data_IF_877534148766
#
_entry.id   IF_877534148766
#
_cell.length_a   1.000
_cell.length_b   1.000
_cell.length_c   1.000
_cell.angle_alpha   90.00
_cell.angle_beta   90.00
_cell.angle_gamma   90.00
#
_symmetry.space_group_name_H-M   'P 1'
#
loop_
_entity.id
_entity.type
_entity.pdbx_description
1 polymer ?
#
# COMPACT_ATOMS: atom_id res chain seq x y z
N UNK A 1 -16.85 -26.84 -1.07
CA UNK A 1 -15.65 -27.39 -2.82
C UNK A 1 -15.77 -25.89 -3.86
N UNK A 2 -14.32 -25.44 -4.21
CA UNK A 2 -13.81 -24.56 -4.81
C UNK A 2 -14.30 -23.34 -4.10
N UNK A 3 -13.43 -22.21 -4.38
CA UNK A 3 -12.17 -21.98 -5.17
C UNK A 3 -10.65 -21.40 -4.42
N UNK A 4 -9.77 -22.07 -4.74
CA UNK A 4 -7.95 -21.48 -4.28
C UNK A 4 -7.93 -20.70 -6.12
N UNK A 5 -8.02 -19.68 -5.73
CA UNK A 5 -7.58 -18.35 -6.84
C UNK A 5 -7.34 -17.33 -6.31
N UNK A 6 -5.79 -16.96 -6.22
CA UNK A 6 -5.27 -15.72 -6.47
C UNK A 6 -3.08 -15.81 -6.33
N UNK A 7 -2.79 -16.89 -7.11
CA UNK A 7 -1.35 -16.83 -6.73
C UNK A 7 -0.65 -15.70 -7.96
N UNK A 8 -1.37 -15.78 -9.00
CA UNK A 8 -1.04 -15.07 -10.51
C UNK A 8 -0.46 -14.20 -10.45
N UNK A 9 -1.40 -12.95 -10.00
CA UNK A 9 -1.61 -11.93 -10.25
C UNK A 9 0.10 -10.30 -9.60
N UNK A 10 0.75 -11.73 -8.93
CA UNK A 10 1.90 -11.23 -8.17
C UNK A 10 3.32 -10.49 -9.20
N UNK A 11 2.87 -10.99 -10.06
CA UNK A 11 4.44 -10.84 -11.07
C UNK A 11 4.41 -9.86 -11.80
N UNK A 12 3.35 -8.87 -12.22
CA UNK A 12 3.65 -7.85 -13.12
C UNK A 12 3.71 -6.65 -13.29
N UNK A 13 3.51 -6.29 -11.58
CA UNK A 13 3.85 -4.91 -11.63
C UNK A 13 5.21 -3.94 -11.17
N UNK A 14 5.93 -4.54 -11.12
CA UNK A 14 7.62 -4.66 -10.41
C UNK A 14 8.41 -4.53 -11.14
N UNK A 15 8.76 -3.61 -12.17
CA UNK A 15 9.78 -3.76 -12.86
C UNK A 15 11.15 -2.92 -12.34
N UNK A 16 12.00 -3.45 -12.20
CA UNK A 16 13.15 -3.18 -11.82
C UNK A 16 13.70 -2.88 -10.03
N UNK A 17 13.28 -4.19 -9.53
CA UNK A 17 14.35 -4.49 -8.37
C UNK A 17 13.63 -5.56 -7.98
N UNK A 18 12.90 -6.69 -7.71
CA UNK A 18 13.15 -7.99 -7.08
C UNK A 18 13.73 -8.69 -6.75
N UNK A 19 14.28 -8.81 -5.68
CA UNK A 19 15.06 -10.03 -5.67
C UNK A 19 14.85 -11.48 -6.29
N UNK A 20 16.31 -11.94 -6.85
CA UNK A 20 16.21 -13.08 -7.95
C UNK A 20 15.61 -14.38 -7.35
N UNK A 21 14.95 -14.43 -6.19
CA UNK A 21 14.11 -16.03 -5.31
C UNK A 21 12.92 -15.80 -5.43
N UNK A 22 11.96 -15.83 -6.52
CA UNK A 22 10.60 -15.98 -6.45
C UNK A 22 10.19 -17.22 -7.96
N UNK A 23 11.58 -17.45 -7.93
CA UNK A 23 11.22 -18.36 -9.44
C UNK A 23 11.85 -19.50 -9.61
N UNK A 24 11.95 -20.45 -8.17
CA UNK A 24 11.98 -21.46 -8.32
C UNK A 24 10.56 -22.14 -7.93
N UNK A 25 9.93 -23.07 -9.30
CA UNK A 25 8.58 -23.69 -8.18
C UNK A 25 9.50 -25.03 -7.27
N UNK A 26 9.78 -23.99 -6.24
CA UNK A 26 10.01 -25.52 -4.75
C UNK A 26 8.62 -26.07 -4.74
N UNK A 27 8.31 -27.24 -5.44
CA UNK A 27 7.98 -28.39 -4.54
C UNK A 27 8.66 -28.83 -3.97
N UNK A 28 8.93 -28.36 -2.75
CA UNK A 28 9.51 -28.78 -1.24
C UNK A 28 8.03 -28.76 -0.51
N UNK A 29 7.68 -29.62 0.47
CA UNK A 29 6.66 -29.58 1.59
C UNK A 29 7.55 -28.24 2.48
N UNK A 30 7.11 -27.21 2.35
CA UNK A 30 6.68 -26.13 3.66
C UNK A 30 6.66 -26.59 4.71
N UNK A 31 7.52 -27.47 5.12
CA UNK A 31 6.68 -28.12 6.96
C UNK A 31 5.98 -27.37 7.18
N UNK A 32 4.87 -27.91 7.78
CA UNK A 32 3.94 -27.39 8.30
C UNK A 32 4.63 -26.94 9.78
N UNK A 33 4.84 -25.12 9.57
CA UNK A 33 5.06 -24.46 10.10
C UNK A 33 3.96 -24.12 10.77
N UNK A 34 3.82 -24.83 12.30
CA UNK A 34 2.54 -23.86 12.89
C UNK A 34 3.50 -23.34 13.88
N UNK A 35 2.99 -22.00 13.38
CA UNK A 35 3.27 -20.43 13.82
C UNK A 35 3.91 -20.70 15.28
N UNK A 36 5.04 -20.83 15.44
CA UNK A 36 5.67 -20.35 16.67
C UNK A 36 4.73 -19.35 17.55
N UNK A 37 4.35 -19.26 18.80
CA UNK A 37 3.65 -18.71 19.41
C UNK A 37 4.42 -17.23 19.73
N UNK A 38 5.57 -17.51 19.67
CA UNK A 38 6.66 -15.82 19.12
C UNK A 38 6.25 -15.24 17.59
N UNK A 39 6.19 -16.37 16.85
CA UNK A 39 6.24 -15.95 15.63
C UNK A 39 4.56 -15.08 15.60
N UNK A 40 4.05 -15.44 16.39
CA UNK A 40 2.64 -14.98 16.31
C UNK A 40 2.03 -13.52 16.95
N UNK A 41 3.32 -13.43 17.95
CA UNK A 41 3.86 -12.21 18.89
C UNK A 41 4.03 -10.80 18.14
N UNK A 42 5.31 -11.39 17.21
CA UNK A 42 5.33 -10.42 16.61
C UNK A 42 4.58 -10.02 15.31
N UNK A 43 4.23 -11.20 14.62
CA UNK A 43 3.31 -10.62 13.64
C UNK A 43 1.94 -9.38 14.22
N UNK A 44 1.15 -9.80 15.46
CA UNK A 44 0.17 -9.53 15.86
C UNK A 44 1.00 -7.90 16.46
N UNK A 45 2.11 -7.57 16.79
CA UNK A 45 2.37 -5.95 17.21
C UNK A 45 2.88 -5.40 16.08
N UNK A 46 3.10 -5.94 14.52
CA UNK A 46 3.70 -5.03 13.49
C UNK A 46 2.11 -5.10 13.03
N UNK A 47 0.86 -5.79 13.29
CA UNK A 47 -0.42 -5.09 12.93
C UNK A 47 -0.80 -4.24 13.73
N UNK A 48 -0.53 -4.25 15.07
CA UNK A 48 -1.03 -3.29 16.00
C UNK A 48 -0.16 -1.85 15.33
N UNK A 49 0.98 -1.67 15.17
CA UNK A 49 1.66 -0.86 14.91
C UNK A 49 1.04 -0.25 13.48
N UNK A 50 0.59 -0.87 12.74
CA UNK A 50 0.35 -0.64 11.42
C UNK A 50 -1.06 0.03 11.68
N UNK A 51 -1.77 -0.42 12.21
CA UNK A 51 -3.51 -0.05 12.52
C UNK A 51 -3.16 1.45 13.12
N UNK A 52 -2.36 1.46 13.83
CA UNK A 52 -2.31 2.43 14.59
C UNK A 52 -1.83 3.78 13.79
N UNK A 53 -0.98 3.18 12.72
CA UNK A 53 -0.52 4.31 11.70
C UNK A 53 -1.74 4.72 10.99
N UNK A 54 -2.41 3.76 10.31
CA UNK A 54 -3.76 3.51 9.77
C UNK A 54 -4.70 4.52 9.97
N UNK A 55 -5.64 4.26 11.37
CA UNK A 55 -5.64 5.15 12.39
C UNK A 55 -5.67 6.55 12.22
N UNK A 56 -4.01 7.03 12.60
CA UNK A 56 -3.89 8.30 12.99
C UNK A 56 -3.72 9.27 11.51
N UNK A 57 -3.81 8.07 10.17
CA UNK A 57 -4.02 9.17 9.09
C UNK A 57 -5.96 8.85 9.12
N UNK A 58 -6.66 8.67 9.45
CA UNK A 58 -8.08 8.58 9.25
C UNK A 58 -8.44 7.65 8.59
N UNK A 59 -7.80 6.18 8.89
CA UNK A 59 -8.57 5.35 7.80
C UNK A 59 -8.92 4.47 9.28
N UNK A 60 -10.17 4.02 9.35
CA UNK A 60 -10.82 3.51 10.48
C UNK A 60 -11.00 2.24 9.90
N UNK A 61 -10.93 1.19 10.45
CA UNK A 61 -10.72 -0.69 10.83
C UNK A 61 -12.09 -1.09 9.90
N UNK A 62 -13.17 -0.33 9.79
CA UNK A 62 -14.32 -0.60 9.48
C UNK A 62 -14.10 -0.34 7.58
N UNK A 63 -12.80 0.79 7.36
CA UNK A 63 -12.47 0.77 6.18
C UNK A 63 -11.81 0.03 5.08
N UNK A 64 -10.00 -0.62 6.33
CA UNK A 64 -9.24 -1.19 6.10
C UNK A 64 -8.76 -2.10 7.36
N UNK A 65 -8.58 -3.41 6.44
CA UNK A 65 -7.98 -4.68 7.48
C UNK A 65 -6.41 -4.80 7.45
N UNK A 66 -5.83 -5.28 8.31
CA UNK A 66 -4.11 -5.36 8.11
C UNK A 66 -3.87 -7.01 8.21
N UNK A 67 -3.11 -7.43 7.38
CA UNK A 67 -2.62 -8.34 7.48
C UNK A 67 -1.58 -8.79 7.77
N UNK A 68 -0.38 -9.77 8.59
CA UNK A 68 1.32 -9.91 8.74
C UNK A 68 1.78 -11.03 8.03
N UNK A 69 2.01 -11.51 7.40
CA UNK A 69 2.87 -12.24 6.85
C UNK A 69 3.97 -12.48 7.12
N UNK A 70 4.46 -13.37 7.16
CA UNK A 70 6.16 -13.83 7.27
C UNK A 70 6.41 -14.42 5.87
N UNK A 71 7.51 -13.55 5.08
CA UNK A 71 7.70 -13.95 3.92
C UNK A 71 8.90 -14.84 3.54
N UNK A 72 9.71 -14.75 5.09
CA UNK A 72 11.13 -15.54 4.87
C UNK A 72 12.44 -15.39 6.15
N UNK A 73 13.06 -15.48 5.57
CA UNK A 73 14.30 -15.07 6.82
C UNK A 73 15.21 -14.47 6.18
N UNK A 74 16.23 -13.60 6.28
CA UNK A 74 17.19 -12.60 6.13
C UNK A 74 18.00 -13.43 6.32
N UNK A 75 19.41 -13.17 5.64
CA UNK A 75 21.10 -13.72 5.84
C UNK A 75 20.95 -13.35 7.30
N UNK A 76 20.75 -12.60 7.58
CA UNK A 76 21.62 -12.67 9.55
C UNK A 76 20.35 -13.38 10.31
N UNK A 77 19.51 -14.13 10.04
CA UNK A 77 18.43 -14.73 10.61
C UNK A 77 17.06 -14.11 10.97
N UNK A 78 17.34 -13.63 10.14
CA UNK A 78 15.65 -12.67 11.01
C UNK A 78 14.82 -12.81 10.04
N UNK A 79 13.82 -12.87 10.53
CA UNK A 79 12.06 -13.26 10.14
C UNK A 79 12.04 -12.32 9.45
N UNK A 80 11.51 -11.99 8.30
CA UNK A 80 10.82 -11.23 7.51
C UNK A 80 9.60 -11.00 7.41
N UNK A 81 8.88 -9.70 7.67
CA UNK A 81 7.44 -9.60 7.57
C UNK A 81 7.15 -8.82 6.42
N UNK A 82 5.68 -8.61 5.89
CA UNK A 82 4.88 -7.75 5.25
C UNK A 82 3.85 -7.71 5.59
N UNK A 83 3.00 -6.22 5.77
CA UNK A 83 2.27 -5.71 5.63
C UNK A 83 1.24 -5.80 4.54
N UNK A 84 0.12 -6.24 4.72
CA UNK A 84 -0.80 -6.43 4.06
C UNK A 84 -2.27 -5.42 4.10
N UNK A 85 -2.32 -4.54 3.47
CA UNK A 85 -3.48 -3.90 3.61
C UNK A 85 -4.46 -3.83 2.77
N UNK A 86 -5.83 -4.98 3.39
CA UNK A 86 -6.81 -4.90 2.51
C UNK A 86 -8.11 -3.82 2.68
N UNK A 87 -8.63 -3.23 1.94
CA UNK A 87 -9.46 -2.29 1.28
C UNK A 87 -11.14 -3.00 2.09
N UNK A 88 -11.52 -3.08 2.83
CA UNK A 88 -12.83 -3.64 3.29
C UNK A 88 -14.28 -2.92 3.22
N UNK A 89 -14.29 -1.67 3.07
CA UNK A 89 -15.13 -1.13 2.61
C UNK A 89 -14.46 0.30 1.60
N UNK A 90 -15.30 1.07 0.77
CA UNK A 90 -15.17 1.68 0.22
C UNK A 90 -15.84 3.54 0.68
N UNK A 91 -15.18 4.31 1.55
CA UNK A 91 -15.23 5.49 1.52
C UNK A 91 -14.02 6.47 1.31
N UNK A 92 -14.46 7.28 0.24
CA UNK A 92 -13.99 8.40 -0.61
C UNK A 92 -12.36 8.62 0.18
N UNK A 93 -12.58 9.14 0.98
CA UNK A 93 -11.64 10.12 1.72
C UNK A 93 -10.69 8.91 2.11
N UNK A 94 -10.42 8.18 3.23
CA UNK A 94 -9.88 7.10 3.14
C UNK A 94 -9.39 6.19 2.34
N UNK A 95 -9.80 6.04 1.34
CA UNK A 95 -10.15 4.97 0.25
C UNK A 95 -8.80 5.85 -0.51
N UNK A 96 -9.15 6.89 -0.90
CA UNK A 96 -8.26 7.64 -1.51
C UNK A 96 -6.67 7.94 -0.94
N UNK A 97 -6.56 8.22 0.49
CA UNK A 97 -5.58 8.76 0.96
C UNK A 97 -4.95 7.05 1.29
N UNK A 98 -5.64 5.68 1.16
CA UNK A 98 -4.55 4.38 0.84
C UNK A 98 -4.30 4.52 -0.45
N UNK A 99 -5.02 4.69 -1.00
CA UNK A 99 -4.49 4.59 -2.66
C UNK A 99 -3.24 5.44 -3.42
N UNK A 100 -3.32 6.86 -3.01
CA UNK A 100 -2.76 7.89 -3.81
C UNK A 100 -1.23 8.12 -2.62
N UNK A 101 -1.52 7.60 -0.98
CA UNK A 101 -0.76 7.98 -0.02
C UNK A 101 0.24 6.45 0.62
N UNK A 102 0.14 5.46 -0.30
CA UNK A 102 0.76 4.36 0.49
C UNK A 102 2.26 4.72 0.67
N UNK A 103 2.88 5.08 -0.48
CA UNK A 103 4.09 5.29 0.05
C UNK A 103 4.53 6.11 1.22
N UNK A 104 3.56 7.15 1.17
CA UNK A 104 3.74 8.12 2.10
C UNK A 104 3.70 7.25 3.41
N UNK A 105 1.98 6.51 3.28
CA UNK A 105 2.08 6.00 4.54
C UNK A 105 3.28 4.82 4.51
N UNK A 106 3.93 3.96 3.94
CA UNK A 106 4.68 3.04 4.37
C UNK A 106 5.90 4.04 5.16
N UNK A 107 6.47 4.58 4.36
CA UNK A 107 7.11 5.88 5.03
C UNK A 107 7.30 5.84 6.72
N UNK A 108 6.12 6.39 7.03
CA UNK A 108 5.76 6.70 8.38
C UNK A 108 5.33 5.26 9.20
N UNK A 109 5.12 4.42 8.79
CA UNK A 109 4.66 2.86 9.25
C UNK A 109 6.37 2.40 9.62
N UNK A 110 7.42 2.68 8.69
CA UNK A 110 8.38 2.17 8.76
C UNK A 110 9.09 3.24 9.57
N UNK A 111 9.31 4.49 9.75
CA UNK A 111 9.59 5.09 11.08
C UNK A 111 9.01 4.69 12.31
N UNK A 112 8.29 4.95 12.50
CA UNK A 112 6.75 4.12 13.36
C UNK A 112 7.68 2.63 14.10
N UNK A 113 7.69 1.83 13.22
CA UNK A 113 8.77 0.63 13.37
C UNK A 113 10.02 0.56 13.72
N UNK A 114 10.91 1.31 13.49
CA UNK A 114 11.83 1.76 13.41
C UNK A 114 12.71 1.88 15.38
N UNK A 115 11.10 2.76 15.90
CA UNK A 115 11.43 2.95 17.16
C UNK A 115 10.67 1.79 18.15
N UNK A 116 10.46 0.90 17.58
CA UNK A 116 9.55 -0.68 18.72
C UNK A 116 10.95 -1.54 18.13
N UNK A 117 10.29 -2.40 19.37
CA UNK A 117 11.69 -3.72 19.64
C UNK A 117 11.50 -4.91 18.52
N UNK A 118 10.25 -5.06 17.54
CA UNK A 118 10.16 -5.62 16.73
C UNK A 118 11.23 -5.53 15.46
N UNK A 119 11.93 -4.35 15.87
CA UNK A 119 12.93 -4.18 14.48
C UNK A 119 14.38 -4.56 15.03
N UNK A 120 14.41 -4.88 16.16
CA UNK A 120 15.81 -5.41 16.68
C UNK A 120 15.31 -6.98 16.60
N UNK A 121 14.58 -7.74 16.03
CA UNK A 121 13.83 -9.09 16.33
C UNK A 121 13.81 -9.56 14.96
N UNK A 122 13.58 -8.82 14.03
CA UNK A 122 12.66 -9.09 12.69
C UNK A 122 13.14 -8.20 11.64
N UNK A 123 12.49 -8.12 10.86
CA UNK A 123 12.86 -7.33 9.39
C UNK A 123 11.58 -6.68 9.15
N UNK A 124 11.25 -5.54 8.54
CA UNK A 124 10.08 -5.15 8.25
C UNK A 124 9.99 -5.35 6.22
N UNK A 125 9.52 -5.97 5.23
CA UNK A 125 9.93 -5.64 4.32
C UNK A 125 9.01 -4.87 3.67
N UNK A 126 8.07 -4.20 3.62
CA UNK A 126 7.22 -3.39 3.43
C UNK A 126 5.88 -3.73 4.06
N UNK A 127 5.05 -2.66 3.01
CA UNK A 127 3.60 -2.85 3.53
C UNK A 127 3.08 -2.69 1.87
N UNK A 128 2.04 -3.50 1.48
CA UNK A 128 0.83 -3.74 0.22
C UNK A 128 -0.75 -3.41 0.25
N UNK A 129 -0.93 -2.79 -0.42
CA UNK A 129 -2.32 -2.64 -0.95
C UNK A 129 -2.89 -3.55 -1.48
N UNK A 130 -3.96 -4.26 -1.09
CA UNK A 130 -4.88 -4.99 -1.57
C UNK A 130 -6.14 -4.61 -1.69
N UNK A 131 -6.17 -4.28 -3.24
CA UNK A 131 -7.54 -4.03 -3.90
C UNK A 131 -8.59 -4.98 -3.74
N UNK A 132 -9.19 -4.98 -2.79
CA UNK A 132 -10.29 -6.15 -3.01
C UNK A 132 -11.34 -5.58 -3.95
N UNK A 133 -12.09 -6.34 -4.53
CA UNK A 133 -13.64 -6.30 -5.45
C UNK A 133 -14.56 -4.91 -5.13
N UNK A 134 -14.34 -5.03 -3.91
CA UNK A 134 -15.00 -3.64 -3.10
C UNK A 134 -14.27 -2.24 -3.84
N UNK A 135 -13.12 -2.31 -4.16
CA UNK A 135 -12.39 -1.13 -5.13
C UNK A 135 -13.16 -1.09 -6.55
N UNK A 136 -13.75 -2.23 -7.15
CA UNK A 136 -14.35 -2.21 -8.25
C UNK A 136 -16.06 -1.86 -7.85
N UNK A 137 -16.39 -1.82 -6.76
CA UNK A 137 -17.74 -1.16 -6.48
C UNK A 137 -18.34 0.31 -7.34
N UNK A 138 -19.27 0.45 -7.85
CA UNK A 138 -19.49 1.30 -8.44
C UNK A 138 -19.48 2.60 -8.05
N UNK A 139 -19.85 3.10 -6.68
CA UNK A 139 -19.32 4.04 -5.96
C UNK A 139 -18.02 4.66 -5.97
N UNK A 140 -16.67 3.49 -6.03
CA UNK A 140 -15.34 3.83 -6.00
C UNK A 140 -15.10 4.06 -7.15
N UNK A 141 -15.40 3.63 -7.96
CA UNK A 141 -15.30 3.81 -9.69
C UNK A 141 -15.98 5.28 -9.99
N UNK A 142 -17.02 5.69 -9.59
CA UNK A 142 -17.46 7.23 -9.78
C UNK A 142 -16.25 8.22 -8.95
N UNK A 143 -16.08 7.81 -7.82
CA UNK A 143 -14.74 8.66 -7.52
C UNK A 143 -13.63 8.67 -8.29
N UNK A 144 -13.14 7.40 -8.54
CA UNK A 144 -11.76 6.91 -8.68
C UNK A 144 -11.63 7.68 -10.18
N UNK A 145 -12.52 7.72 -11.18
CA UNK A 145 -12.44 7.76 -12.39
C UNK A 145 -12.05 9.22 -12.67
N UNK A 146 -12.78 10.60 -12.41
CA UNK A 146 -12.97 10.93 -12.49
C UNK A 146 -11.78 11.77 -11.73
N UNK A 147 -11.40 11.86 -11.02
CA UNK A 147 -10.11 11.84 -10.05
C UNK A 147 -8.16 11.53 -11.21
N UNK A 148 -8.49 10.40 -11.93
CA UNK A 148 -7.68 9.46 -12.49
C UNK A 148 -7.60 10.14 -13.76
N UNK A 149 -8.83 10.89 -14.86
CA UNK A 149 -9.04 11.75 -15.46
C UNK A 149 -8.03 13.09 -15.51
N UNK A 150 -8.52 13.89 -14.38
CA UNK A 150 -7.40 15.05 -13.75
C UNK A 150 -5.99 14.69 -13.69
N UNK A 151 -5.57 13.59 -12.95
CA UNK A 151 -4.18 13.68 -12.52
C UNK A 151 -3.81 13.11 -13.75
N UNK A 152 -3.72 12.45 -14.54
CA UNK A 152 -3.43 12.13 -15.72
C UNK A 152 -3.53 13.04 -16.93
N UNK A 153 -4.70 14.40 -17.49
CA UNK A 153 -4.61 15.11 -18.24
C UNK A 153 -3.08 15.82 -17.78
N UNK A 154 -2.31 15.73 -18.80
CA UNK A 154 -0.79 16.67 -18.66
C UNK A 154 -1.91 18.58 -18.87
N UNK A 155 -1.00 18.93 -17.94
CA UNK A 155 -1.86 20.48 -18.17
C UNK A 155 -0.88 20.99 -19.31
N UNK A 156 -1.60 21.36 -19.98
CA UNK A 156 -0.57 21.71 -21.28
C UNK A 156 0.32 23.17 -21.00
N UNK A 157 1.33 23.38 -20.30
CA UNK A 157 2.08 24.55 -20.18
C UNK A 157 2.22 25.42 -21.27
N UNK A 158 1.27 25.86 -21.81
CA UNK A 158 0.90 26.52 -22.94
C UNK A 158 -0.40 28.35 -23.06
N UNK A 159 -1.09 27.87 -22.04
CA UNK A 159 -2.17 28.81 -21.77
C UNK A 159 -1.39 30.07 -20.81
N UNK A 160 -0.16 30.52 -21.09
CA UNK A 160 0.20 32.02 -20.41
C UNK A 160 -1.05 32.76 -21.51
N UNK A 161 -1.56 33.68 -20.27
CA UNK A 161 -2.83 34.44 -20.64
C UNK A 161 -1.38 35.65 -21.05
N UNK A 162 -1.91 35.67 -22.37
CA UNK A 162 -0.97 36.74 -23.45
C UNK A 162 -2.41 37.89 -23.31
N UNK A 163 -2.66 38.36 -21.66
CA UNK A 163 -3.30 39.30 -21.56
C UNK A 163 -2.20 41.11 -21.53
N UNK A 164 -2.24 41.30 -23.29
CA UNK A 164 -1.79 42.19 -23.77
C UNK A 164 -2.14 43.65 -22.45
N UNK A 165 -1.39 44.40 -22.66
CA UNK A 165 -1.05 45.83 -21.81
C UNK A 165 -2.19 46.48 -22.46
N UNK A 166 -3.40 46.41 -21.66
CA UNK A 166 -4.53 47.62 -22.62
C UNK A 166 -3.94 49.15 -22.64
N UNK A 167 -3.51 49.50 -23.63
CA UNK A 167 -3.22 50.64 -23.90
C UNK A 167 -4.57 51.76 -23.47
N UNK A 168 -4.37 52.54 -22.22
CA UNK A 168 -4.89 53.67 -21.72
C UNK A 168 -4.73 55.09 -22.64
N UNK A 169 -5.22 55.00 -23.58
CA UNK A 169 -5.12 56.12 -24.18
C UNK A 169 -5.72 57.23 -23.41
N UNK A 170 -4.53 58.25 -22.72
CA UNK A 170 -5.39 59.81 -22.70
C UNK A 170 -5.49 60.44 -23.83
N UNK A 171 -6.94 60.84 -23.89
CA UNK A 171 -7.30 62.05 -24.87
C UNK A 171 -6.98 63.29 -23.66
N UNK A 172 -6.77 64.26 -24.59
CA UNK A 172 -7.23 65.90 -24.13
C UNK A 172 -6.50 66.57 -22.84
#
# INVERSE_FOLDING_TARGET
>A
MIVQATSSFLRRLFGRRVPLWLDEPRTDYRSLDIPSRADESVANEYARVVLNVLRSWGVTEGCAEVDVHQMGERKDGRKVYVAAVRIVSWERRPGLRLLLGLPLLERKIRRTLQAHWVAEVSHFAGTWLHATDRVNDLGAQSDLRPLLITLTQEREPGATDDAGPHRFGAKR
#
